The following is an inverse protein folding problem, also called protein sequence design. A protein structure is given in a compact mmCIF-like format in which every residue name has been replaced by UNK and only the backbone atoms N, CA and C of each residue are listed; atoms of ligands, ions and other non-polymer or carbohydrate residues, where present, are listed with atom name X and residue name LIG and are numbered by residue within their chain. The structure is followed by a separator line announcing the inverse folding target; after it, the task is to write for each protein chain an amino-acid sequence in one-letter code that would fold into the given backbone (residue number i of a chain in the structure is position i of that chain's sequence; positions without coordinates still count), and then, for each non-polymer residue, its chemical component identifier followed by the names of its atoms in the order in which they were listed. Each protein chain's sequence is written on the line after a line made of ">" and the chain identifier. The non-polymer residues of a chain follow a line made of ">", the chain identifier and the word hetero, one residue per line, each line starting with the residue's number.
data_IF_913337869191
#
_entry.id   IF_913337869191
#
_cell.length_a   1.000
_cell.length_b   1.000
_cell.length_c   1.000
_cell.angle_alpha   90.00
_cell.angle_beta   90.00
_cell.angle_gamma   90.00
#
_symmetry.space_group_name_H-M   'P 1'
#
loop_
_entity.id
_entity.type
_entity.pdbx_description
1 polymer ?
#
# COMPACT_ATOMS: atom_id res chain seq x y z
N UNK A 1 -0.46 -21.64 25.50
CA UNK A 1 -1.39 -20.37 25.70
C UNK A 1 -2.29 -20.79 27.35
N UNK A 2 -2.91 -20.16 29.02
CA UNK A 2 -3.43 -20.67 29.88
C UNK A 2 -4.78 -21.47 29.20
N UNK A 3 -5.35 -22.51 29.42
CA UNK A 3 -6.69 -23.12 29.29
C UNK A 3 -7.96 -21.86 29.31
N UNK A 4 -7.88 -21.13 30.64
CA UNK A 4 -8.36 -20.10 31.13
C UNK A 4 -8.74 -18.63 29.67
N UNK A 5 -7.34 -18.83 29.44
CA UNK A 5 -7.05 -17.51 28.30
C UNK A 5 -8.25 -18.11 26.78
N UNK A 6 -7.99 -19.32 26.92
CA UNK A 6 -8.77 -19.84 25.84
C UNK A 6 -9.79 -19.61 25.61
N UNK A 7 -10.74 -20.26 26.85
CA UNK A 7 -12.13 -20.00 27.10
C UNK A 7 -12.91 -18.34 27.01
N UNK A 8 -11.81 -17.52 27.31
CA UNK A 8 -12.11 -15.86 27.15
C UNK A 8 -12.22 -15.49 26.08
N UNK A 9 -11.47 -15.84 25.23
CA UNK A 9 -11.09 -15.39 23.54
C UNK A 9 -12.36 -16.72 22.84
N UNK A 10 -12.31 -17.68 23.20
CA UNK A 10 -13.58 -18.83 23.03
C UNK A 10 -14.93 -17.76 22.94
N UNK A 11 -15.29 -17.54 24.15
CA UNK A 11 -16.43 -16.91 24.89
C UNK A 11 -16.58 -15.27 23.96
N UNK A 12 -15.46 -14.43 24.09
CA UNK A 12 -15.60 -13.45 22.86
C UNK A 12 -16.02 -13.79 21.09
N UNK A 13 -14.89 -14.34 20.97
CA UNK A 13 -15.13 -14.90 19.46
C UNK A 13 -16.51 -15.21 18.98
N UNK A 14 -17.69 -16.13 19.92
CA UNK A 14 -18.93 -16.11 20.09
C UNK A 14 -19.77 -15.25 19.93
N UNK A 15 -19.34 -14.27 20.48
CA UNK A 15 -20.02 -12.81 20.74
C UNK A 15 -20.22 -12.30 19.51
N UNK A 16 -18.58 -11.69 19.38
CA UNK A 16 -18.36 -10.66 18.28
C UNK A 16 -17.63 -11.12 16.79
N UNK A 17 -18.12 -12.38 16.52
CA UNK A 17 -17.40 -13.02 15.57
C UNK A 17 -15.51 -12.54 15.18
N UNK A 18 -15.24 -12.62 14.17
CA UNK A 18 -13.87 -12.28 13.68
C UNK A 18 -13.50 -11.24 14.08
N UNK A 19 -12.26 -11.34 15.26
CA UNK A 19 -11.61 -9.99 15.26
C UNK A 19 -9.96 -9.95 15.85
N UNK A 20 -9.52 -8.96 15.09
CA UNK A 20 -7.96 -8.59 15.63
C UNK A 20 -7.38 -9.04 17.08
N UNK A 21 -6.69 -9.82 17.16
CA UNK A 21 -5.92 -10.43 18.44
C UNK A 21 -5.39 -9.34 19.40
N UNK A 22 -4.93 -7.97 18.54
CA UNK A 22 -4.93 -6.89 19.56
C UNK A 22 -6.28 -6.48 20.33
N UNK A 23 -7.38 -6.50 19.79
CA UNK A 23 -8.60 -5.99 20.57
C UNK A 23 -9.36 -6.85 21.48
N UNK A 24 -8.75 -7.90 21.28
CA UNK A 24 -9.64 -9.24 22.15
C UNK A 24 -9.53 -8.56 23.72
N UNK A 25 -8.03 -8.37 24.60
CA UNK A 25 -8.81 -7.72 25.38
C UNK A 25 -9.36 -6.44 25.82
N UNK A 26 -9.59 -5.84 24.86
CA UNK A 26 -10.26 -4.81 25.42
C UNK A 26 -12.14 -5.06 24.75
N UNK A 27 -12.46 -6.12 23.96
CA UNK A 27 -14.09 -6.31 23.70
C UNK A 27 -14.11 -7.36 25.24
N UNK A 28 -13.21 -8.08 25.39
CA UNK A 28 -13.10 -9.07 26.91
C UNK A 28 -13.49 -8.19 27.92
N UNK A 29 -13.04 -6.82 27.74
CA UNK A 29 -13.00 -5.94 29.32
C UNK A 29 -14.45 -5.49 29.18
N UNK A 30 -14.96 -4.95 27.67
CA UNK A 30 -16.09 -4.37 27.47
C UNK A 30 -17.54 -5.33 27.39
N UNK A 31 -16.86 -6.48 27.26
CA UNK A 31 -17.99 -7.83 28.01
C UNK A 31 -18.20 -8.40 29.11
N UNK A 32 -16.94 -8.47 29.88
CA UNK A 32 -17.18 -8.82 30.92
C UNK A 32 -17.74 -7.72 31.96
N UNK A 33 -17.79 -6.19 31.40
CA UNK A 33 -18.03 -5.03 32.11
C UNK A 33 -19.59 -5.30 32.30
N UNK A 34 -20.29 -5.50 31.23
CA UNK A 34 -21.53 -6.07 30.69
C UNK A 34 -22.53 -7.16 31.40
N UNK A 35 -21.26 -8.13 31.78
CA UNK A 35 -22.08 -9.34 32.44
C UNK A 35 -21.76 -10.23 31.14
N UNK A 36 -22.02 -10.68 29.86
CA UNK A 36 -21.74 -11.15 29.00
C UNK A 36 -20.95 -12.08 28.29
N UNK A 37 -20.02 -12.17 29.73
CA UNK A 37 -18.51 -13.28 29.71
C UNK A 37 -18.47 -13.48 31.26
N UNK A 38 -18.13 -14.45 32.29
CA UNK A 38 -18.07 -14.71 33.55
C UNK A 38 -16.56 -14.25 33.71
N UNK A 39 -15.63 -14.36 33.12
CA UNK A 39 -14.09 -14.27 33.24
C UNK A 39 -13.51 -12.95 32.66
N UNK A 40 -12.31 -13.06 33.25
CA UNK A 40 -11.56 -12.22 32.58
C UNK A 40 -10.25 -12.46 32.44
N UNK A 41 -9.34 -11.80 31.63
CA UNK A 41 -7.72 -12.05 31.83
C UNK A 41 -7.35 -11.64 33.30
N UNK A 42 -6.04 -12.57 33.37
CA UNK A 42 -5.28 -12.03 34.68
C UNK A 42 -3.67 -12.03 34.32
N UNK A 43 -3.73 -10.81 33.96
CA UNK A 43 -2.43 -10.06 33.19
C UNK A 43 -2.07 -9.13 34.27
N UNK A 44 -1.35 -9.11 35.12
CA UNK A 44 -0.48 -8.04 35.58
C UNK A 44 0.24 -7.17 35.18
N UNK A 45 0.10 -5.55 35.34
CA UNK A 45 1.19 -5.25 34.19
C UNK A 45 0.44 -3.78 33.57
N UNK A 46 0.81 -2.61 33.34
CA UNK A 46 0.65 -1.29 32.49
C UNK A 46 0.12 -1.98 30.93
N UNK A 47 0.12 -2.88 30.45
CA UNK A 47 -0.06 -3.34 28.86
C UNK A 47 -1.30 -4.87 29.27
N UNK A 48 -1.63 -4.67 29.59
CA UNK A 48 -2.65 -6.09 29.43
C UNK A 48 -2.98 -6.60 28.34
N UNK A 49 -3.20 -5.82 27.77
CA UNK A 49 -3.54 -6.39 25.98
C UNK A 49 -2.92 -6.92 25.22
N UNK A 50 -1.38 -6.01 25.40
CA UNK A 50 -0.07 -6.35 24.59
C UNK A 50 0.45 -8.18 24.83
N UNK A 51 0.45 -8.60 26.38
CA UNK A 51 0.56 -9.85 26.61
C UNK A 51 -0.33 -10.62 26.21
N UNK A 52 -1.68 -10.74 26.22
CA UNK A 52 -2.74 -11.65 25.40
C UNK A 52 -2.56 -11.65 24.10
N UNK A 53 -2.39 -10.51 23.22
CA UNK A 53 -2.08 -9.86 22.04
C UNK A 53 -0.55 -10.84 21.58
N UNK A 54 0.31 -11.21 22.57
CA UNK A 54 1.31 -11.87 22.08
C UNK A 54 1.25 -13.34 22.56
N UNK A 55 0.68 -13.72 23.33
CA UNK A 55 0.13 -14.71 23.99
C UNK A 55 -0.71 -15.71 23.12
N UNK A 56 -1.73 -15.04 22.11
CA UNK A 56 -2.65 -15.20 20.70
C UNK A 56 -1.39 -15.86 19.97
N UNK A 57 -0.69 -14.90 19.46
CA UNK A 57 0.44 -15.32 18.38
C UNK A 57 1.44 -16.07 18.45
N UNK A 58 1.73 -16.61 19.97
CA UNK A 58 2.98 -17.12 20.18
C UNK A 58 1.91 -18.49 20.41
N UNK A 59 0.75 -18.50 20.48
CA UNK A 59 0.45 -20.11 20.48
C UNK A 59 0.07 -20.29 18.64
N UNK A 60 -0.52 -19.64 18.29
CA UNK A 60 -0.38 -19.72 16.79
C UNK A 60 0.43 -20.02 15.85
N UNK A 61 1.26 -19.50 16.54
CA UNK A 61 3.06 -19.72 15.53
C UNK A 61 3.62 -21.22 15.94
N UNK A 62 3.52 -21.29 17.28
CA UNK A 62 3.84 -23.14 18.01
C UNK A 62 2.61 -24.29 17.39
N UNK A 63 1.47 -23.69 16.95
CA UNK A 63 0.32 -25.09 16.46
C UNK A 63 0.18 -25.29 17.37
N UNK A 64 -0.37 -24.79 18.13
CA UNK A 64 -1.06 -25.24 19.42
C UNK A 64 -2.71 -25.79 18.77
N UNK A 65 -3.29 -26.51 20.18
CA UNK A 65 -4.35 -27.00 19.30
C UNK A 65 -5.18 -26.27 19.93
N UNK A 66 -6.17 -25.07 20.06
CA UNK A 66 -6.95 -24.10 19.69
C UNK A 66 -8.14 -24.12 18.94
N UNK A 67 -9.21 -23.55 19.77
CA UNK A 67 -10.30 -23.66 19.03
C UNK A 67 -10.91 -22.60 17.95
N UNK A 68 -9.88 -21.44 18.17
CA UNK A 68 -9.99 -20.71 16.53
C UNK A 68 -8.62 -20.95 16.32
N UNK A 69 -8.74 -19.94 15.15
CA UNK A 69 -7.31 -19.80 13.74
C UNK A 69 -7.74 -18.49 13.43
N UNK A 70 -6.52 -18.04 12.43
CA UNK A 70 -6.28 -16.91 11.91
C UNK A 70 -7.09 -17.01 10.37
N UNK A 71 -7.96 -16.52 10.50
CA UNK A 71 -8.58 -16.74 9.20
C UNK A 71 -8.30 -15.54 7.66
N UNK A 72 -7.62 -14.33 8.29
CA UNK A 72 -7.31 -13.38 8.02
C UNK A 72 -5.63 -12.36 8.08
N UNK A 73 -5.09 -12.18 6.94
CA UNK A 73 -3.54 -11.93 7.95
C UNK A 73 -3.35 -10.05 7.96
N UNK A 74 -4.16 -9.54 6.97
CA UNK A 74 -4.22 -8.15 7.35
C UNK A 74 -5.34 -7.30 6.75
N UNK A 75 -5.91 -6.63 7.83
CA UNK A 75 -5.66 -6.66 9.48
C UNK A 75 -5.71 -8.07 9.72
N UNK A 76 -4.71 -8.72 11.01
CA UNK A 76 -4.72 -10.13 11.30
C UNK A 76 -5.91 -9.94 12.13
N UNK A 77 -7.17 -11.24 11.50
CA UNK A 77 -8.28 -11.62 11.96
C UNK A 77 -8.14 -13.03 12.67
N UNK A 78 -8.52 -13.11 14.10
CA UNK A 78 -9.28 -14.84 14.31
C UNK A 78 -10.12 -14.88 14.73
N UNK A 79 -10.68 -15.98 14.17
CA UNK A 79 -12.52 -16.67 14.18
C UNK A 79 -12.40 -18.25 14.70
N UNK A 80 -13.49 -18.30 15.53
CA UNK A 80 -13.68 -19.96 15.40
C UNK A 80 -13.29 -20.71 14.44
N UNK A 81 -12.87 -21.72 14.56
CA UNK A 81 -12.51 -23.03 13.63
C UNK A 81 -14.42 -23.55 13.09
N UNK A 82 -15.18 -23.35 13.89
CA UNK A 82 -16.70 -23.47 13.60
C UNK A 82 -16.84 -22.66 12.74
N UNK A 83 -16.98 -21.47 12.97
CA UNK A 83 -17.70 -20.14 12.13
C UNK A 83 -17.15 -19.66 11.03
N UNK A 84 -15.71 -19.92 11.10
CA UNK A 84 -14.66 -19.75 9.79
C UNK A 84 -15.51 -20.95 8.82
N UNK A 85 -15.87 -21.85 9.05
CA UNK A 85 -16.29 -22.99 8.40
C UNK A 85 -17.59 -23.00 7.36
N UNK A 86 -18.44 -22.09 8.16
CA UNK A 86 -19.62 -21.98 7.87
C UNK A 86 -19.65 -20.26 7.13
N UNK A 87 -19.15 -19.25 7.47
CA UNK A 87 -18.76 -18.18 6.89
C UNK A 87 -17.98 -18.14 5.66
N UNK A 88 -17.84 -19.64 5.26
CA UNK A 88 -16.72 -19.80 3.96
C UNK A 88 -15.04 -19.25 3.91
N UNK A 89 -14.53 -18.95 5.12
CA UNK A 89 -13.37 -18.03 5.36
C UNK A 89 -12.58 -19.01 5.30
N UNK A 90 -12.27 -20.09 4.97
CA UNK A 90 -11.51 -21.23 4.93
C UNK A 90 -10.59 -21.50 3.90
N UNK A 91 -10.93 -20.30 2.38
CA UNK A 91 -9.96 -20.31 1.07
C UNK A 91 -9.28 -19.08 1.87
N UNK A 92 -7.94 -19.49 2.20
CA UNK A 92 -6.81 -18.62 2.17
C UNK A 92 -6.62 -18.25 0.38
N UNK A 93 -7.18 -17.63 -0.09
CA UNK A 93 -6.56 -17.27 -1.49
C UNK A 93 -5.31 -17.52 -1.64
N UNK A 94 -4.93 -17.91 -2.48
CA UNK A 94 -2.85 -17.63 -2.81
C UNK A 94 -2.65 -16.47 -3.13
N UNK A 95 -2.52 -15.69 -1.83
CA UNK A 95 -1.45 -14.66 -1.69
C UNK A 95 -0.29 -14.45 -2.11
N UNK A 96 -0.46 -13.82 -3.21
CA UNK A 96 1.27 -13.93 -3.79
C UNK A 96 2.33 -13.50 -2.71
N UNK A 97 3.30 -14.37 -2.43
CA UNK A 97 4.33 -13.96 -1.61
C UNK A 97 4.75 -12.32 -1.64
N UNK A 98 4.74 -11.56 -1.34
CA UNK A 98 5.81 -10.46 -1.54
C UNK A 98 6.75 -11.10 -0.35
N UNK A 99 7.94 -10.92 -1.00
CA UNK A 99 9.35 -10.99 -0.61
C UNK A 99 9.84 -9.75 -0.36
N UNK A 100 9.70 -8.90 -1.72
CA UNK A 100 10.79 -7.73 -2.38
C UNK A 100 9.70 -6.73 -2.11
N UNK A 101 10.07 -5.34 -1.52
CA UNK A 101 9.12 -4.24 -2.39
C UNK A 101 8.97 -4.25 -4.09
N UNK A 102 9.72 -4.64 -4.86
CA UNK A 102 9.47 -4.83 -6.07
C UNK A 102 8.75 -5.50 -6.96
N UNK A 103 8.59 -6.78 -5.51
CA UNK A 103 7.56 -7.87 -6.42
C UNK A 103 5.75 -7.18 -6.11
N UNK A 104 5.57 -5.73 -5.52
CA UNK A 104 4.60 -4.78 -5.43
C UNK A 104 4.79 -3.99 -6.79
N UNK A 105 5.38 -3.93 -7.41
CA UNK A 105 5.26 -2.97 -8.56
C UNK A 105 4.56 -3.23 -9.95
N UNK A 106 4.76 -4.29 -10.05
CA UNK A 106 3.21 -5.17 -11.15
C UNK A 106 1.86 -4.58 -10.76
N UNK A 107 1.50 -4.96 -9.49
CA UNK A 107 0.14 -4.13 -9.31
C UNK A 107 0.07 -2.98 -8.88
N UNK A 108 0.66 -2.22 -8.74
CA UNK A 108 1.00 -0.73 -9.05
C UNK A 108 0.72 -0.02 -10.07
N UNK A 109 1.57 -0.78 -11.15
CA UNK A 109 1.33 -0.57 -12.72
C UNK A 109 0.07 -1.08 -13.15
N UNK A 110 -0.57 -2.13 -12.73
CA UNK A 110 -2.00 -2.33 -12.94
C UNK A 110 -3.38 -1.55 -12.53
N UNK A 111 -2.74 -1.34 -11.02
CA UNK A 111 -3.36 -0.15 -10.31
C UNK A 111 -3.46 1.45 -11.37
N UNK A 112 -2.14 2.14 -11.13
CA UNK A 112 -1.84 3.46 -11.61
C UNK A 112 -2.79 3.54 -13.66
N UNK A 113 -2.51 2.34 -14.24
CA UNK A 113 -3.59 2.69 -15.43
C UNK A 113 -4.93 2.28 -15.09
N UNK A 114 -5.33 1.71 -14.72
CA UNK A 114 -6.63 1.67 -14.52
C UNK A 114 -7.16 2.10 -13.35
N UNK A 115 -6.75 3.28 -13.07
CA UNK A 115 -7.24 4.37 -11.59
C UNK A 115 -7.99 5.66 -12.13
N UNK A 116 -8.92 5.77 -12.36
CA UNK A 116 -9.16 6.93 -12.94
C UNK A 116 -8.74 8.35 -12.45
N UNK A 117 -8.32 8.19 -11.00
CA UNK A 117 -7.27 9.45 -10.80
C UNK A 117 -5.93 9.58 -11.02
N UNK A 118 -5.57 8.64 -11.15
CA UNK A 118 -3.95 8.17 -11.29
C UNK A 118 -3.75 8.60 -13.49
N UNK A 119 -4.38 7.41 -14.05
CA UNK A 119 -4.81 6.99 -15.45
C UNK A 119 -2.74 7.67 -15.84
N UNK A 120 -1.87 7.22 -15.36
CA UNK A 120 -0.64 7.09 -15.42
C UNK A 120 0.00 5.70 -15.99
N UNK A 121 1.14 6.01 -17.14
CA UNK A 121 2.44 4.90 -16.96
C UNK A 121 3.48 5.09 -15.97
N UNK A 122 3.94 4.10 -15.53
CA UNK A 122 4.99 4.04 -15.25
C UNK A 122 6.13 3.33 -15.26
N UNK A 123 7.47 3.40 -14.53
CA UNK A 123 8.58 3.10 -14.75
C UNK A 123 9.00 3.15 -13.31
N UNK A 124 9.63 1.67 -13.13
CA UNK A 124 10.62 1.10 -12.01
C UNK A 124 11.82 1.64 -12.71
N UNK A 125 12.62 2.40 -11.00
CA UNK A 125 13.89 3.29 -11.23
C UNK A 125 14.62 2.66 -10.36
N UNK A 126 15.66 1.95 -10.68
CA UNK A 126 16.53 1.03 -9.89
C UNK A 126 17.77 1.99 -9.17
N UNK A 127 17.58 2.01 -7.95
CA UNK A 127 18.64 3.50 -7.68
C UNK A 127 19.85 2.22 -7.58
N UNK A 128 19.95 1.13 -7.54
CA UNK A 128 21.27 0.92 -7.36
C UNK A 128 22.20 0.41 -8.94
N UNK A 129 21.37 1.05 -9.83
CA UNK A 129 22.20 1.60 -11.14
C UNK A 129 21.92 2.95 -10.64
N UNK A 130 22.48 3.17 -10.11
CA UNK A 130 22.46 5.04 -10.10
C UNK A 130 24.11 5.13 -9.88
N UNK A 131 24.38 6.60 -10.07
CA UNK A 131 25.96 6.92 -9.57
C UNK A 131 26.23 7.12 -8.19
N UNK A 132 27.66 6.48 -7.71
CA UNK A 132 27.38 6.32 -6.30
C UNK A 132 27.75 7.83 -5.77
N UNK A 133 27.20 8.49 -5.40
CA UNK A 133 27.60 9.63 -4.15
C UNK A 133 28.41 9.01 -2.98
N UNK A 134 29.12 10.17 -2.03
CA UNK A 134 29.44 9.85 -0.81
C UNK A 134 28.11 9.76 0.09
N UNK A 135 28.68 8.22 0.89
CA UNK A 135 27.63 7.49 1.88
C UNK A 135 26.44 8.68 2.75
N UNK A 136 25.31 8.23 2.13
CA UNK A 136 24.28 9.02 2.88
C UNK A 136 23.60 10.24 2.16
N UNK A 137 24.44 11.11 1.09
CA UNK A 137 24.07 12.08 0.58
C UNK A 137 22.97 11.73 -0.30
N UNK A 138 22.74 10.54 -0.80
CA UNK A 138 21.93 10.52 -2.13
C UNK A 138 20.45 9.49 -1.19
N UNK A 139 20.40 9.62 0.31
CA UNK A 139 19.63 8.93 1.00
C UNK A 139 17.83 9.52 1.07
N UNK A 140 17.09 8.73 0.81
CA UNK A 140 15.72 9.04 -0.19
C UNK A 140 15.78 10.23 -1.27
N UNK A 141 16.62 9.80 -2.08
CA UNK A 141 16.63 10.68 -3.66
C UNK A 141 15.50 10.10 -4.27
N UNK A 142 16.18 8.76 -4.51
CA UNK A 142 15.54 7.82 -5.73
C UNK A 142 13.86 7.77 -5.20
N UNK A 143 12.75 7.78 -5.92
CA UNK A 143 11.80 7.00 -6.10
C UNK A 143 11.69 5.68 -6.45
N UNK A 144 10.72 5.05 -6.03
CA UNK A 144 10.71 3.27 -6.42
C UNK A 144 10.19 3.10 -7.46
N UNK A 145 9.33 4.03 -8.08
CA UNK A 145 8.58 4.06 -9.68
C UNK A 145 8.13 5.56 -9.94
N UNK A 146 8.46 5.88 -10.86
CA UNK A 146 7.96 7.23 -11.50
C UNK A 146 6.56 6.92 -12.48
N UNK A 147 5.77 8.41 -12.48
CA UNK A 147 4.43 7.85 -13.13
C UNK A 147 4.23 9.23 -14.31
N UNK A 148 3.48 8.86 -15.24
CA UNK A 148 3.13 10.27 -16.44
C UNK A 148 1.98 10.04 -16.50
N UNK A 149 1.18 10.98 -16.63
CA UNK A 149 -0.21 10.76 -17.14
C UNK A 149 -0.15 11.91 -18.58
N UNK A 150 -0.70 11.66 -19.04
CA UNK A 150 -0.42 12.12 -20.40
C UNK A 150 -1.83 13.21 -20.62
N UNK A 151 -2.36 14.16 -19.94
CA UNK A 151 -3.08 14.95 -20.23
C UNK A 151 -3.65 15.42 -21.27
N UNK A 152 -3.07 16.03 -22.51
CA UNK A 152 -3.28 16.02 -23.96
C UNK A 152 -4.09 14.66 -24.48
N UNK A 153 -3.46 13.71 -24.39
CA UNK A 153 -3.98 12.34 -25.14
C UNK A 153 -4.89 12.05 -24.49
N UNK A 154 -6.02 12.41 -23.58
CA UNK A 154 -7.18 12.56 -23.11
C UNK A 154 -8.15 13.62 -23.96
N UNK A 155 -7.74 14.34 -24.70
CA UNK A 155 -8.50 14.94 -25.59
C UNK A 155 -8.98 14.74 -27.15
N UNK A 156 -10.41 14.87 -27.74
CA UNK A 156 -10.40 13.70 -29.06
C UNK A 156 -9.87 14.67 -29.94
N UNK A 157 -10.10 16.38 -29.89
CA UNK A 157 -9.61 17.15 -30.68
C UNK A 157 -8.61 17.72 -30.92
N UNK A 158 -8.07 17.54 -32.23
CA UNK A 158 -6.72 18.00 -32.78
C UNK A 158 -6.41 19.34 -32.61
N UNK A 159 -7.35 19.86 -32.69
CA UNK A 159 -6.90 21.13 -32.39
C UNK A 159 -6.80 21.79 -31.29
N UNK A 160 -7.55 21.13 -30.25
CA UNK A 160 -7.19 21.30 -28.22
C UNK A 160 -6.22 20.61 -27.89
N UNK A 161 -5.51 18.98 -28.42
CA UNK A 161 -4.41 19.02 -28.51
C UNK A 161 -3.37 19.79 -28.63
N UNK A 162 -3.21 20.77 -29.71
CA UNK A 162 -2.14 21.93 -30.55
C UNK A 162 -2.42 22.40 -29.33
N UNK A 163 -3.47 23.19 -29.10
CA UNK A 163 -3.75 24.59 -28.21
C UNK A 163 -2.98 23.64 -27.12
N UNK A 164 -2.77 22.99 -26.22
CA UNK A 164 -2.86 22.08 -25.12
C UNK A 164 -0.94 21.90 -24.91
N UNK A 165 -0.66 21.35 -25.90
CA UNK A 165 0.40 21.49 -25.99
C UNK A 165 1.71 22.66 -25.92
N UNK A 166 0.69 23.71 -26.99
CA UNK A 166 1.32 25.14 -27.39
C UNK A 166 1.29 26.27 -26.01
N UNK A 167 0.17 25.64 -25.11
CA UNK A 167 0.27 26.62 -24.25
C UNK A 167 -0.21 26.78 -23.06
N UNK A 168 -0.08 25.57 -22.50
CA UNK A 168 -0.43 24.50 -21.29
C UNK A 168 1.19 24.57 -20.68
N UNK A 169 1.45 25.02 -19.31
CA UNK A 169 2.67 25.07 -19.13
C UNK A 169 3.17 23.66 -18.49
N UNK A 170 2.35 23.00 -18.76
CA UNK A 170 2.78 21.09 -18.66
C UNK A 170 1.43 20.53 -18.97
N UNK A 171 1.18 19.71 -20.46
CA UNK A 171 0.69 19.12 -20.75
C UNK A 171 0.18 17.77 -20.24
N UNK A 172 1.40 17.26 -19.14
CA UNK A 172 1.29 16.11 -18.38
C UNK A 172 1.59 16.23 -17.02
N UNK A 173 1.27 15.30 -16.41
CA UNK A 173 0.98 15.09 -15.14
C UNK A 173 2.32 14.22 -14.72
N UNK A 174 3.15 14.46 -13.60
CA UNK A 174 4.25 13.74 -12.99
C UNK A 174 4.59 13.25 -11.62
N UNK A 175 4.34 12.01 -11.49
CA UNK A 175 3.86 11.03 -9.84
C UNK A 175 5.22 10.60 -9.67
N UNK A 176 5.41 10.71 -8.65
CA UNK A 176 6.61 9.73 -7.74
C UNK A 176 5.62 9.15 -6.81
N UNK A 177 6.44 7.41 -6.34
CA UNK A 177 5.74 6.50 -5.84
C UNK A 177 6.95 6.01 -4.94
N UNK A 178 6.64 6.10 -3.72
CA UNK A 178 7.36 5.29 -2.50
C UNK A 178 6.95 3.79 -2.51
N UNK A 179 7.25 2.69 -2.82
CA UNK A 179 6.62 1.63 -1.99
C UNK A 179 7.04 1.17 -0.22
N UNK A 180 5.98 0.52 -0.03
CA UNK A 180 6.44 -0.04 1.44
C UNK A 180 5.45 -1.30 1.50
N UNK A 181 6.33 -2.65 1.80
CA UNK A 181 5.83 -4.07 1.98
C UNK A 181 5.07 -3.70 3.08
N UNK A 182 4.95 -2.89 4.17
CA UNK A 182 4.34 -2.77 5.42
C UNK A 182 4.34 -1.29 5.99
N UNK A 183 3.45 -0.64 6.38
CA UNK A 183 3.44 0.81 7.06
C UNK A 183 2.98 0.63 8.75
N UNK A 184 3.56 0.56 9.75
CA UNK A 184 3.15 0.61 11.28
C UNK A 184 2.88 2.24 11.47
N UNK A 185 2.38 1.80 12.63
CA UNK A 185 3.00 3.66 13.55
C UNK A 185 4.03 4.25 13.95
N UNK A 186 4.81 3.13 13.98
CA UNK A 186 6.21 3.47 14.74
C UNK A 186 7.11 3.57 12.98
N UNK A 187 6.89 3.41 11.84
CA UNK A 187 7.46 3.83 10.96
C UNK A 187 7.00 4.98 9.77
N UNK A 188 6.13 4.71 10.09
CA UNK A 188 5.46 5.54 9.18
C UNK A 188 5.58 6.97 9.14
N UNK A 189 6.37 7.54 10.02
CA UNK A 189 6.92 9.09 9.71
C UNK A 189 7.94 8.83 8.73
N UNK A 190 8.30 7.90 9.02
CA UNK A 190 9.95 7.62 7.68
C UNK A 190 9.43 7.18 6.51
N UNK A 191 8.70 6.27 6.36
CA UNK A 191 8.20 6.00 5.72
C UNK A 191 7.87 7.32 4.47
N UNK A 192 6.60 8.22 5.36
CA UNK A 192 5.95 9.60 4.61
C UNK A 192 7.01 10.23 4.24
N UNK A 193 8.16 10.52 5.26
CA UNK A 193 8.80 11.65 4.58
C UNK A 193 10.22 11.03 3.29
N UNK A 194 10.23 9.90 3.12
CA UNK A 194 10.76 9.30 2.58
C UNK A 194 10.17 9.76 1.29
N UNK A 195 9.13 9.60 1.43
CA UNK A 195 8.09 9.61 -0.08
C UNK A 195 7.83 11.50 -0.41
N UNK A 196 7.70 11.86 0.71
CA UNK A 196 7.84 13.59 0.63
C UNK A 196 9.37 13.84 -0.05
N UNK A 197 10.41 13.49 0.35
CA UNK A 197 11.77 13.68 -0.22
C UNK A 197 12.32 13.51 -1.61
N UNK A 198 11.27 12.50 -1.98
CA UNK A 198 11.84 11.49 -3.31
C UNK A 198 10.55 12.43 -4.45
N UNK A 199 9.59 13.13 -3.84
CA UNK A 199 8.64 13.50 -4.91
C UNK A 199 8.58 15.06 -5.31
N UNK A 200 9.72 16.23 -4.88
CA UNK A 200 10.26 17.42 -4.94
C UNK A 200 9.85 17.75 -6.74
N UNK A 201 10.55 17.02 -7.28
CA UNK A 201 10.09 16.89 -8.67
C UNK A 201 8.81 16.70 -9.77
N UNK A 202 7.97 16.13 -8.64
CA UNK A 202 7.14 15.49 -9.22
C UNK A 202 5.87 16.42 -8.99
N UNK A 203 4.82 16.63 -9.64
CA UNK A 203 3.47 16.87 -9.67
C UNK A 203 2.55 16.50 -8.61
N UNK A 204 2.74 15.24 -7.94
CA UNK A 204 1.91 14.45 -7.06
C UNK A 204 3.06 13.62 -6.68
N UNK A 205 3.03 13.40 -5.51
CA UNK A 205 4.05 12.16 -4.27
C UNK A 205 2.77 11.24 -3.68
N UNK A 206 3.23 10.07 -4.16
CA UNK A 206 2.47 8.65 -3.35
C UNK A 206 3.13 8.09 -2.51
N UNK A 207 2.56 7.84 -1.18
CA UNK A 207 3.48 6.42 -0.53
C UNK A 207 2.22 5.79 -0.55
N UNK A 208 2.96 4.26 -0.93
CA UNK A 208 2.22 3.16 -1.34
C UNK A 208 2.32 2.18 -0.46
N UNK A 209 1.21 1.96 0.54
CA UNK A 209 1.48 0.65 1.37
C UNK A 209 0.78 -0.71 0.92
N UNK A 210 1.39 -1.41 0.95
CA UNK A 210 0.66 -3.03 0.91
C UNK A 210 -0.07 -3.11 2.13
N UNK A 211 -2.05 -3.41 1.88
CA UNK A 211 -2.68 -3.86 2.61
C UNK A 211 -2.37 -3.01 4.09
N UNK A 212 -2.58 -2.01 3.91
CA UNK A 212 -2.23 -1.17 5.37
C UNK A 212 -3.75 -1.38 5.79
N UNK A 213 -3.48 -1.09 7.22
CA UNK A 213 -3.95 -1.25 7.85
C UNK A 213 -5.15 0.03 8.54
N UNK A 214 -6.05 0.21 7.82
CA UNK A 214 -7.04 1.15 7.67
C UNK A 214 -8.26 1.20 9.06
N UNK A 215 -7.87 0.04 9.78
CA UNK A 215 -9.01 -0.17 11.38
C UNK A 215 -8.43 0.15 12.53
N UNK A 216 -7.04 0.37 11.96
CA UNK A 216 -5.92 1.14 13.23
C UNK A 216 -6.22 2.83 13.06
N UNK A 217 -6.99 3.13 14.31
CA UNK A 217 -7.58 4.68 14.10
C UNK A 217 -6.07 5.97 14.57
N UNK A 218 -5.17 4.99 15.22
CA UNK A 218 -4.10 5.86 15.45
C UNK A 218 -3.13 6.11 14.15
N UNK A 219 -2.59 4.71 13.30
CA UNK A 219 -2.25 4.96 11.65
C UNK A 219 -2.83 6.16 10.83
N UNK A 220 -4.12 5.60 10.93
CA UNK A 220 -5.00 6.59 9.78
C UNK A 220 -5.06 8.15 10.36
N UNK A 221 -5.34 8.75 11.83
CA UNK A 221 -4.82 10.01 12.18
C UNK A 221 -3.55 10.32 11.50
N UNK A 222 -2.36 9.91 11.72
CA UNK A 222 -0.60 10.02 11.88
C UNK A 222 -0.97 9.98 10.00
N UNK A 223 -1.58 9.27 9.27
CA UNK A 223 -1.51 9.26 7.75
C UNK A 223 -2.35 10.42 7.63
N UNK A 224 -3.51 11.07 8.04
CA UNK A 224 -4.13 12.11 7.78
C UNK A 224 -3.51 13.45 8.10
N UNK A 225 -3.10 13.70 9.78
CA UNK A 225 -2.03 14.85 9.42
C UNK A 225 -0.75 15.11 8.75
N UNK A 226 -0.30 13.88 8.68
CA UNK A 226 0.95 14.18 7.44
C UNK A 226 0.05 14.29 6.15
N UNK A 227 -0.58 14.58 5.86
CA UNK A 227 -0.69 14.65 4.40
C UNK A 227 -1.40 15.86 4.42
N UNK A 228 -2.20 16.27 5.63
CA UNK A 228 -2.91 17.86 5.84
C UNK A 228 -1.82 18.72 5.31
N UNK A 229 -0.13 18.19 6.09
CA UNK A 229 0.83 18.89 6.30
C UNK A 229 1.42 19.19 4.75
N UNK A 230 2.16 18.36 4.88
CA UNK A 230 2.75 18.08 3.34
C UNK A 230 2.19 17.65 2.14
N UNK A 231 0.67 17.26 1.82
CA UNK A 231 0.13 16.69 0.54
C UNK A 231 0.66 15.47 -0.07
N UNK A 232 1.52 14.33 0.47
CA UNK A 232 1.46 13.40 -0.13
C UNK A 232 0.68 12.47 -0.06
N UNK A 233 0.01 11.72 -0.91
CA UNK A 233 -0.96 11.29 -1.31
C UNK A 233 -0.48 9.44 -0.54
N UNK A 234 -1.52 9.09 -0.38
CA UNK A 234 -1.60 7.59 0.20
C UNK A 234 -2.25 5.97 -0.44
N UNK A 235 -1.95 5.31 -0.52
CA UNK A 235 -2.46 4.22 -1.50
C UNK A 235 -2.01 2.92 -0.40
N UNK A 236 -3.25 2.52 -1.07
CA UNK A 236 -3.73 0.98 0.14
C UNK A 236 -3.38 -0.16 -1.16
N UNK A 237 -2.59 -0.82 -1.53
CA UNK A 237 -2.06 -1.37 -2.69
C UNK A 237 -2.88 -2.91 -2.34
N UNK A 238 -3.54 -3.93 -2.87
CA UNK A 238 -4.12 -5.13 -2.62
C UNK A 238 -3.18 -5.97 -3.71
N UNK A 239 -2.77 -6.72 -2.93
CA UNK A 239 -1.98 -8.40 -3.59
C UNK A 239 -3.14 -9.09 -4.22
N UNK A 240 -3.75 -9.95 -3.23
CA UNK A 240 -4.97 -10.99 -2.61
C UNK A 240 -5.92 -10.47 -3.93
N UNK A 241 -6.50 -9.39 -4.10
CA UNK A 241 -7.82 -8.88 -4.95
C UNK A 241 -7.65 -7.81 -5.30
N UNK A 242 -7.84 -7.79 -6.80
CA UNK A 242 -8.30 -6.26 -7.54
C UNK A 242 -8.87 -5.31 -6.05
N UNK A 243 -8.70 -4.36 -5.61
CA UNK A 243 -9.39 -4.01 -4.49
C UNK A 243 -8.75 -2.61 -4.24
N UNK A 244 -7.48 -2.57 -4.57
CA UNK A 244 -6.42 -0.88 -4.37
C UNK A 244 -7.34 0.02 -4.63
N UNK A 245 -6.78 0.86 -3.57
CA UNK A 245 -7.52 2.05 -3.79
C UNK A 245 -6.63 3.35 -3.24
N UNK A 246 -6.92 4.65 -3.39
CA UNK A 246 -6.21 5.83 -2.83
C UNK A 246 -6.80 6.05 -1.74
N UNK A 247 -6.02 6.40 -0.58
CA UNK A 247 -6.89 6.37 0.98
C UNK A 247 -6.99 8.03 0.83
N UNK A 248 -5.78 8.83 0.41
CA UNK A 248 -5.94 10.16 0.44
C UNK A 248 -5.04 10.57 -0.81
N UNK A 249 -5.74 11.73 -1.32
CA UNK A 249 -5.43 11.46 -2.66
C UNK A 249 -3.85 12.88 -2.61
N UNK A 250 -3.11 13.06 -3.51
CA UNK A 250 -1.91 13.89 -3.15
C UNK A 250 -2.36 15.15 -3.88
N UNK A 251 -2.12 16.25 -2.96
CA UNK A 251 -1.96 17.75 -3.48
C UNK A 251 -1.11 17.38 -4.53
N UNK A 252 -1.66 18.14 -5.74
CA UNK A 252 -1.04 18.71 -6.93
C UNK A 252 -0.19 20.42 -6.65
N UNK A 253 0.76 19.95 -7.51
CA UNK A 253 2.05 21.09 -6.93
C UNK A 253 1.82 21.22 -8.44
N UNK A 254 1.30 22.93 -8.91
CA UNK A 254 1.90 23.51 -10.04
C UNK A 254 3.20 23.48 -10.77
N UNK A 255 4.32 23.96 -9.58
CA UNK A 255 6.12 23.68 -9.96
C UNK A 255 6.45 22.67 -9.24
N UNK A 256 7.09 22.01 -10.44
CA UNK A 256 7.93 20.88 -9.89
C UNK A 256 9.76 21.41 -9.29
N UNK A 257 10.38 20.80 -8.83
CA UNK A 257 11.80 21.00 -8.18
C UNK A 257 12.87 20.70 -9.79
N UNK A 258 12.97 21.42 -11.14
CA UNK A 258 13.88 20.96 -11.78
C UNK A 258 15.30 20.71 -11.28
N UNK A 259 15.38 21.53 -10.23
CA UNK A 259 17.47 21.19 -9.52
C UNK A 259 17.35 19.70 -9.50
N UNK A 260 16.12 19.02 -8.17
CA UNK A 260 16.27 17.58 -8.19
C UNK A 260 15.86 16.80 -9.31
N UNK A 261 15.01 17.13 -10.27
CA UNK A 261 14.67 16.38 -11.85
C UNK A 261 15.93 16.33 -12.31
N UNK A 262 17.21 17.19 -12.22
CA UNK A 262 18.37 17.48 -13.33
C UNK A 262 19.21 16.43 -12.61
N UNK A 263 19.00 16.79 -11.04
CA UNK A 263 20.33 15.58 -10.57
C UNK A 263 19.62 14.22 -10.29
N UNK A 264 18.67 13.71 -10.30
CA UNK A 264 17.62 12.76 -10.91
C UNK A 264 18.18 12.14 -12.23
N UNK A 265 17.99 12.88 -12.81
CA UNK A 265 18.63 12.63 -14.76
C UNK A 265 19.79 12.29 -15.30
N UNK A 266 20.75 13.01 -14.14
CA UNK A 266 22.57 13.11 -14.25
C UNK A 266 22.84 11.11 -13.34
N UNK A 267 22.33 11.30 -12.38
CA UNK A 267 22.72 10.11 -11.34
C UNK A 267 21.80 8.67 -11.96
N UNK A 268 21.05 8.88 -12.64
CA UNK A 268 19.63 7.61 -12.82
C UNK A 268 19.49 7.60 -14.39
N UNK A 269 20.10 6.82 -14.53
CA UNK A 269 19.44 6.74 -16.37
C UNK A 269 18.35 6.02 -16.90
N UNK A 270 17.70 5.44 -15.76
CA UNK A 270 16.18 5.14 -16.18
C UNK A 270 15.99 6.29 -15.89
N UNK A 271 15.83 6.72 -15.09
CA UNK A 271 14.83 8.32 -14.66
C UNK A 271 15.22 9.38 -15.89
N UNK A 272 16.39 9.56 -16.77
CA UNK A 272 16.52 10.25 -17.63
C UNK A 272 15.84 9.75 -18.95
N UNK A 273 15.79 8.13 -19.49
CA UNK A 273 15.42 7.90 -20.25
C UNK A 273 13.63 7.83 -19.95
N UNK A 274 13.15 7.80 -18.59
CA UNK A 274 11.93 8.35 -18.70
C UNK A 274 11.38 9.49 -18.96
N UNK A 275 12.17 10.62 -18.65
CA UNK A 275 12.15 12.02 -18.88
C UNK A 275 11.94 12.06 -20.53
N UNK A 276 13.04 11.06 -21.35
CA UNK A 276 13.01 10.81 -22.70
C UNK A 276 11.71 10.93 -23.12
N UNK A 277 11.51 9.71 -22.85
CA UNK A 277 10.17 9.13 -22.85
C UNK A 277 9.03 10.06 -23.01
N UNK A 278 8.67 10.76 -21.87
CA UNK A 278 7.42 11.99 -22.30
C UNK A 278 7.73 12.69 -22.92
N UNK A 279 8.88 13.35 -23.32
CA UNK A 279 9.47 14.36 -24.43
C UNK A 279 8.60 13.86 -25.76
N UNK A 280 8.96 12.62 -26.01
CA UNK A 280 8.57 12.06 -27.23
C UNK A 280 7.50 11.50 -27.47
N UNK A 281 6.52 11.10 -26.74
CA UNK A 281 5.41 10.47 -26.99
C UNK A 281 4.26 11.34 -27.79
N UNK A 282 3.74 10.27 -28.67
CA UNK A 282 2.78 10.57 -29.30
C UNK A 282 1.64 9.89 -29.18
N UNK A 283 0.54 10.50 -28.69
CA UNK A 283 -1.02 10.18 -28.64
C UNK A 283 -1.32 9.31 -29.45
N UNK A 284 -0.89 9.95 -30.78
CA UNK A 284 -1.49 9.49 -32.28
C UNK A 284 -0.78 7.50 -32.76
N UNK A 285 0.29 7.47 -31.69
CA UNK A 285 1.37 6.91 -31.84
C UNK A 285 1.54 5.58 -30.83
N UNK A 286 0.83 5.81 -29.68
CA UNK A 286 0.98 5.51 -28.28
C UNK A 286 1.61 3.33 -28.53
N UNK A 287 1.35 2.73 -29.28
CA UNK A 287 2.34 1.46 -29.69
C UNK A 287 3.34 1.38 -29.70
N UNK A 288 3.99 2.34 -30.15
CA UNK A 288 5.46 2.66 -30.20
C UNK A 288 6.26 3.45 -28.46
N UNK A 289 5.38 3.13 -27.82
CA UNK A 289 6.48 3.91 -26.30
C UNK A 289 5.68 2.89 -25.70
N UNK A 290 5.25 1.70 -26.10
CA UNK A 290 4.69 0.12 -24.88
C UNK A 290 6.01 -0.39 -24.22
N UNK A 291 7.12 -0.15 -24.78
CA UNK A 291 8.39 -1.04 -24.06
C UNK A 291 9.09 0.67 -23.47
N UNK A 292 9.02 1.55 -23.40
CA UNK A 292 9.10 2.39 -22.82
C UNK A 292 8.71 2.85 -21.20
N UNK A 293 7.43 2.26 -20.89
CA UNK A 293 7.08 2.11 -19.66
C UNK A 293 6.81 0.56 -18.89
N UNK A 294 6.64 0.67 -17.68
CA UNK A 294 6.38 -1.40 -17.23
C UNK A 294 5.38 -1.69 -17.69
N UNK A 295 5.65 -2.84 -17.98
CA UNK A 295 4.56 -3.40 -18.89
C UNK A 295 2.90 -3.92 -17.47
N UNK A 296 1.73 -3.79 -18.20
CA UNK A 296 0.83 -4.00 -17.50
C UNK A 296 0.13 -5.16 -17.77
N UNK A 297 0.29 -5.94 -17.06
CA UNK A 297 0.05 -7.43 -16.58
C UNK A 297 -1.53 -7.51 -16.68
N UNK A 298 -1.72 -8.64 -17.09
CA UNK A 298 -3.71 -8.75 -17.30
C UNK A 298 -3.71 -8.98 -15.58
N UNK A 299 -5.25 -8.63 -15.26
CA UNK A 299 -5.64 -9.22 -13.84
C UNK A 299 -5.56 -10.55 -13.74
N UNK A 300 -6.08 -11.16 -14.63
CA UNK A 300 -5.40 -12.86 -14.21
C UNK A 300 -4.64 -13.35 -13.58
N UNK A 301 -3.07 -12.63 -13.90
CA UNK A 301 -1.53 -13.22 -13.51
C UNK A 301 -1.19 -12.49 -12.27
N UNK A 302 -2.05 -10.89 -11.88
CA UNK A 302 -1.71 -10.33 -10.39
C UNK A 302 -2.64 -11.46 -9.57
N UNK A 303 -3.91 -11.63 -9.89
CA UNK A 303 -4.61 -11.59 -8.81
C UNK A 303 -5.09 -13.26 -9.40
N UNK A 304 -4.76 -14.06 -9.52
CA UNK A 304 -5.03 -15.82 -9.97
C UNK A 304 -6.32 -16.25 -8.90
N UNK A 305 -7.49 -16.77 -9.99
CA UNK A 305 -8.86 -17.16 -8.80
C UNK A 305 -8.66 -18.65 -8.70
N UNK A 306 -8.16 -19.19 -7.62
CA UNK A 306 -8.14 -20.35 -7.37
C UNK A 306 -9.47 -21.29 -8.02
N UNK A 307 -10.12 -20.65 -8.19
CA UNK A 307 -11.71 -21.45 -8.57
C UNK A 307 -11.95 -21.88 -10.19
N UNK A 308 -10.44 -21.34 -10.95
CA UNK A 308 -10.18 -21.55 -12.46
C UNK A 308 -9.13 -22.30 -12.56
N UNK A 309 -8.40 -22.96 -11.87
CA UNK A 309 -7.57 -24.14 -12.19
C UNK A 309 -8.41 -25.41 -12.14
N UNK A 310 -8.42 -26.04 -13.22
CA UNK A 310 -9.26 -27.35 -13.60
C UNK A 310 -7.46 -28.69 -13.86
#
# INVERSE_FOLDING_TARGET
>A
MKPQDIEIIQSVLEITGPISPTEVYDKAKELFEKGEITNMFDYGGNTPHQSVSASIYTALKKGEELPFKKVQENPALIALKSAAKELGLNAQKPSVKIAHERDLHPFLTYMAINNENLKCYTKTIFHEESSKSPKGMDRWLYPDMVGVRFLHAELSNENLIAFSKKFDTLPVKLVSFELKKEISVHDCRECYFQAISNSSWANEGYLVGCHIDTHNPQLMDLLKRLHGSFGIGVIDLRTDEDKSTILLNAKYKEKIDYTVALELSEKNEKFSVFLKSVVDYDPNHQHRYKDEFDEVKKKEELYPNPSLSF
#
